data_IF_277347684192
#
_entry.id   IF_277347684192
#
_cell.length_a   1.000
_cell.length_b   1.000
_cell.length_c   1.000
_cell.angle_alpha   90.00
_cell.angle_beta   90.00
_cell.angle_gamma   90.00
#
_symmetry.space_group_name_H-M   'P 1'
#
loop_
_entity.id
_entity.type
_entity.pdbx_description
1 polymer ?
#
# COMPACT_ATOMS: atom_id res chain seq x y z
N UNK A 1 -0.40 -11.58 -8.91
CA UNK A 1 0.31 -11.20 -8.66
C UNK A 1 0.77 -11.71 -6.82
N UNK A 2 -0.05 -12.63 -5.94
CA UNK A 2 0.23 -12.66 -4.75
C UNK A 2 1.51 -13.80 -4.69
N UNK A 3 1.54 -14.89 -5.75
CA UNK A 3 1.76 -16.34 -5.48
C UNK A 3 2.88 -16.16 -6.08
N UNK A 4 3.53 -14.92 -7.10
CA UNK A 4 4.74 -14.76 -7.40
C UNK A 4 5.79 -13.45 -6.91
N UNK A 5 7.16 -13.94 -6.91
CA UNK A 5 7.76 -12.86 -5.76
C UNK A 5 7.81 -11.80 -7.19
N UNK A 6 8.65 -10.31 -6.01
CA UNK A 6 8.38 -9.36 -6.76
C UNK A 6 9.95 -9.48 -7.61
N UNK A 7 11.28 -10.24 -7.76
CA UNK A 7 11.93 -10.48 -8.48
C UNK A 7 11.46 -11.29 -9.89
N UNK A 8 10.43 -12.15 -9.65
CA UNK A 8 10.03 -13.29 -10.88
C UNK A 8 9.20 -12.39 -11.37
N UNK A 9 8.23 -11.48 -11.04
CA UNK A 9 7.43 -10.70 -11.96
C UNK A 9 8.31 -9.09 -12.91
N UNK A 10 9.54 -8.49 -11.75
CA UNK A 10 10.35 -8.21 -12.33
C UNK A 10 11.35 -8.09 -13.87
N UNK A 11 11.97 -9.66 -13.58
CA UNK A 11 12.31 -10.38 -14.88
C UNK A 11 11.64 -10.51 -15.53
N UNK A 12 10.18 -10.57 -15.67
CA UNK A 12 9.23 -10.64 -16.65
C UNK A 12 8.78 -9.80 -17.40
N UNK A 13 9.01 -8.64 -16.90
CA UNK A 13 8.73 -7.90 -16.97
C UNK A 13 10.40 -6.37 -17.81
N UNK A 14 11.30 -7.44 -17.91
CA UNK A 14 12.76 -6.91 -19.02
C UNK A 14 13.64 -6.43 -17.44
N UNK A 15 13.71 -6.47 -16.21
CA UNK A 15 13.89 -5.94 -15.15
C UNK A 15 15.14 -6.18 -14.68
N UNK A 16 16.67 -5.81 -15.03
CA UNK A 16 17.39 -7.06 -15.13
C UNK A 16 17.43 -6.99 -13.70
N UNK A 17 18.45 -8.20 -13.53
CA UNK A 17 18.83 -8.98 -12.19
C UNK A 17 19.46 -7.68 -10.81
N UNK A 18 20.71 -7.19 -11.43
CA UNK A 18 21.65 -6.14 -10.89
C UNK A 18 20.87 -5.08 -10.62
N UNK A 19 19.81 -4.69 -11.21
CA UNK A 19 18.43 -3.77 -10.67
C UNK A 19 17.91 -3.99 -10.07
N UNK A 20 17.48 -4.98 -9.82
CA UNK A 20 16.54 -5.87 -8.50
C UNK A 20 17.52 -6.09 -7.17
N UNK A 21 18.36 -6.16 -7.27
CA UNK A 21 19.69 -6.53 -6.09
C UNK A 21 20.23 -5.19 -5.62
N UNK A 22 19.92 -4.34 -6.29
CA UNK A 22 20.87 -2.96 -5.59
C UNK A 22 19.59 -1.62 -5.55
N UNK A 23 18.64 -1.75 -6.11
CA UNK A 23 17.76 -0.67 -5.98
C UNK A 23 16.25 -1.35 -5.60
N UNK A 24 15.90 -2.09 -5.69
CA UNK A 24 14.23 -2.83 -5.87
C UNK A 24 14.79 -3.60 -4.05
N UNK A 25 15.65 -3.99 -4.05
CA UNK A 25 16.16 -4.67 -2.86
C UNK A 25 16.02 -3.62 -1.40
N UNK A 26 16.71 -2.43 -1.96
CA UNK A 26 16.77 -1.37 -0.74
C UNK A 26 15.61 -0.63 -0.80
N UNK A 27 14.73 -0.63 -1.61
CA UNK A 27 13.38 0.00 -1.47
C UNK A 27 12.28 -0.56 -0.43
N UNK A 28 12.54 -2.70 -0.59
CA UNK A 28 12.06 -3.43 -0.56
C UNK A 28 12.11 -3.53 1.31
N UNK A 29 12.96 -3.31 1.38
CA UNK A 29 14.09 -3.32 3.01
C UNK A 29 13.27 -2.38 3.68
N UNK A 30 13.35 -0.91 3.43
CA UNK A 30 12.83 0.56 3.66
C UNK A 30 11.67 0.29 4.27
N UNK A 31 10.96 -0.19 3.25
CA UNK A 31 9.52 -0.31 3.78
C UNK A 31 8.73 -1.36 4.33
N UNK A 32 9.46 -2.50 3.99
CA UNK A 32 8.57 -3.81 4.66
C UNK A 32 9.94 -4.84 5.53
N UNK A 33 11.16 -4.72 5.33
CA UNK A 33 11.81 -5.21 5.99
C UNK A 33 12.13 -6.68 4.85
N UNK A 34 11.82 -6.63 4.08
CA UNK A 34 12.36 -7.34 3.46
C UNK A 34 12.65 -7.75 1.83
N UNK A 35 12.81 -8.95 1.50
CA UNK A 35 13.88 -9.38 0.28
C UNK A 35 12.78 -8.93 -0.93
N UNK A 36 13.67 -9.39 -1.85
CA UNK A 36 12.56 -9.41 -3.47
C UNK A 36 11.93 -10.77 -3.49
N UNK A 37 12.18 -11.61 -2.62
CA UNK A 37 11.25 -12.85 -2.70
C UNK A 37 9.63 -12.84 -2.20
N UNK A 38 9.41 -11.77 -1.69
CA UNK A 38 8.18 -11.11 -0.80
C UNK A 38 7.27 -11.24 -2.24
N UNK A 39 5.69 -11.47 -1.84
CA UNK A 39 4.36 -10.99 -2.85
C UNK A 39 4.73 -10.20 -4.16
N UNK A 40 4.88 -10.35 -5.31
CA UNK A 40 4.73 -9.48 -6.28
C UNK A 40 3.81 -7.87 -6.30
N UNK A 41 2.65 -8.37 -5.21
CA UNK A 41 1.70 -7.29 -5.36
C UNK A 41 2.00 -6.25 -4.45
N UNK A 42 2.71 -6.91 -2.89
CA UNK A 42 3.18 -5.73 -1.94
C UNK A 42 4.51 -5.27 -2.32
N UNK A 43 4.95 -5.98 -2.86
CA UNK A 43 6.24 -5.08 -3.38
C UNK A 43 6.07 -4.00 -4.76
N UNK A 44 5.11 -4.25 -5.44
CA UNK A 44 4.96 -3.07 -6.64
C UNK A 44 4.45 -1.62 -5.61
N UNK A 45 3.23 -2.43 -4.58
CA UNK A 45 2.97 -1.14 -3.42
C UNK A 45 3.93 -0.05 -3.11
N UNK A 46 5.06 -1.35 -2.50
CA UNK A 46 6.61 -0.47 -2.13
C UNK A 46 7.03 0.17 -3.14
N UNK A 47 6.77 -0.38 -4.34
CA UNK A 47 8.02 0.57 -5.49
C UNK A 47 6.90 1.75 -6.06
N UNK A 48 5.65 1.92 -6.17
CA UNK A 48 5.06 2.88 -6.26
C UNK A 48 5.10 4.06 -5.36
N UNK A 49 5.19 3.62 -4.26
CA UNK A 49 5.90 4.57 -3.28
C UNK A 49 7.22 5.30 -3.29
N UNK A 50 8.09 4.57 -3.99
CA UNK A 50 9.50 5.25 -3.76
C UNK A 50 9.75 6.30 -5.20
N UNK A 51 8.22 6.42 -5.73
CA UNK A 51 8.08 7.28 -7.08
C UNK A 51 8.39 8.53 -6.81
N UNK A 52 8.55 9.58 -7.30
CA UNK A 52 8.94 10.89 -6.98
C UNK A 52 7.61 11.42 -7.42
N UNK A 53 6.08 11.08 -7.84
CA UNK A 53 5.82 11.85 -8.42
C UNK A 53 4.27 11.35 -7.36
N UNK A 54 4.22 11.22 -6.56
CA UNK A 54 3.33 11.02 -5.52
C UNK A 54 3.17 13.02 -5.07
N UNK A 55 1.58 12.84 -4.55
CA UNK A 55 1.13 13.93 -4.20
C UNK A 55 0.26 13.64 -2.85
N UNK A 56 0.24 14.72 -2.63
CA UNK A 56 -0.44 15.38 -1.08
C UNK A 56 -1.44 16.45 -1.05
N UNK A 57 -2.43 16.03 -0.48
CA UNK A 57 -3.50 17.11 -0.21
C UNK A 57 -3.18 18.50 0.67
N UNK A 58 -3.25 19.67 -0.39
CA UNK A 58 -3.35 20.43 0.42
C UNK A 58 -3.76 20.77 1.62
N UNK A 59 -2.96 21.11 2.72
CA UNK A 59 -3.72 21.15 3.97
C UNK A 59 -3.88 19.93 4.90
N UNK A 60 -3.42 18.55 4.30
CA UNK A 60 -3.27 17.54 4.92
C UNK A 60 -3.92 16.02 4.36
N UNK A 61 -3.53 15.36 4.33
CA UNK A 61 -4.10 13.93 3.58
C UNK A 61 -5.67 13.68 4.38
N UNK A 62 -5.66 13.95 5.92
CA UNK A 62 -6.77 13.93 6.79
C UNK A 62 -8.20 14.36 5.67
N UNK A 63 -7.98 15.37 5.28
CA UNK A 63 -9.04 16.44 4.19
C UNK A 63 -9.59 15.34 4.07
N UNK A 64 -8.93 14.11 2.67
CA UNK A 64 -9.95 13.19 2.27
C UNK A 64 -10.77 12.55 2.92
N UNK A 65 -10.60 12.17 4.33
CA UNK A 65 -11.57 11.55 5.10
C UNK A 65 -12.80 12.14 5.60
N UNK A 66 -12.06 13.70 6.08
CA UNK A 66 -13.02 14.24 6.54
C UNK A 66 -13.93 14.84 5.39
N UNK A 67 -13.82 15.23 3.79
CA UNK A 67 -14.69 15.59 3.15
C UNK A 67 -15.36 14.19 3.07
N UNK A 68 -15.31 12.74 3.19
CA UNK A 68 -16.11 11.53 2.39
C UNK A 68 -16.97 11.57 3.98
N UNK A 69 -16.84 11.71 4.81
CA UNK A 69 -17.40 11.85 6.40
C UNK A 69 -18.40 12.71 5.92
N UNK A 70 -18.35 14.34 5.30
CA UNK A 70 -19.39 15.33 5.24
C UNK A 70 -20.23 15.02 3.96
N UNK A 71 -19.47 14.30 3.40
CA UNK A 71 -20.72 14.05 1.72
C UNK A 71 -21.35 12.61 2.24
N UNK A 72 -20.92 12.19 2.90
CA UNK A 72 -21.87 11.08 3.26
C UNK A 72 -22.83 10.85 4.09
N UNK A 73 -22.75 12.38 4.92
CA UNK A 73 -23.68 12.61 5.80
C UNK A 73 -23.91 11.73 7.13
N UNK A 74 -22.74 11.41 7.27
CA UNK A 74 -22.30 10.39 8.41
C UNK A 74 -21.80 10.99 9.98
N UNK A 75 -22.42 10.73 11.08
CA UNK A 75 -21.88 11.26 12.19
C UNK A 75 -20.82 10.18 12.67
N UNK A 76 -19.49 10.35 13.25
CA UNK A 76 -18.72 9.64 13.65
C UNK A 76 -19.03 9.52 15.29
N UNK A 77 -18.85 8.31 16.11
CA UNK A 77 -19.23 8.11 17.10
C UNK A 77 -17.76 7.17 17.29
N UNK A 78 -17.16 8.48 18.49
CA UNK A 78 -16.00 8.28 19.29
C UNK A 78 -15.84 7.09 20.10
N UNK A 79 -16.07 5.75 19.40
CA UNK A 79 -15.68 4.75 20.91
C UNK A 79 -15.40 3.57 20.28
N UNK A 80 -15.21 2.27 21.04
CA UNK A 80 -14.79 1.12 20.95
C UNK A 80 -15.35 0.45 20.85
N UNK A 81 -15.68 -0.45 19.36
CA UNK A 81 -16.63 -1.60 19.15
C UNK A 81 -15.54 -2.88 19.57
N UNK A 82 -16.96 -2.88 20.62
CA UNK A 82 -16.30 -4.17 21.18
C UNK A 82 -16.62 -5.70 20.51
N UNK A 83 -17.94 -5.37 20.14
CA UNK A 83 -18.62 -6.79 19.52
C UNK A 83 -19.56 -6.12 18.10
N UNK A 84 -19.63 -7.20 17.55
CA UNK A 84 -20.56 -6.51 16.17
C UNK A 84 -21.64 -8.15 15.75
N UNK A 85 -22.88 -7.77 15.80
CA UNK A 85 -23.80 -9.16 15.72
C UNK A 85 -24.85 -8.73 14.49
N UNK A 86 -25.15 -9.70 14.04
CA UNK A 86 -26.12 -9.77 12.60
C UNK A 86 -27.19 -9.71 13.48
N UNK A 87 -28.14 -8.87 13.14
CA UNK A 87 -29.16 -8.70 13.17
C UNK A 87 -30.25 -9.46 12.38
N UNK A 88 -30.43 -10.78 12.72
CA UNK A 88 -31.81 -11.56 11.78
C UNK A 88 -33.14 -10.56 11.83
N UNK A 89 -33.45 -10.83 10.79
CA UNK A 89 -34.72 -9.97 10.34
C UNK A 89 -35.62 -10.83 10.48
#
# INVERSE_FOLDING_TARGET
MTQRSVAESLLQVGVTQRFIDDVVSAVLRASYGQSASMPAFAGAMSLAGAQGNLWSVEGGNKLVCSGLLKLAKATVIHATVTSVTLHST
#
